data_IF_358013794377
#
_entry.id   IF_358013794377
#
_cell.length_a   1.000
_cell.length_b   1.000
_cell.length_c   1.000
_cell.angle_alpha   90.00
_cell.angle_beta   90.00
_cell.angle_gamma   90.00
#
_symmetry.space_group_name_H-M   'P 1'
#
loop_
_entity.id
_entity.type
_entity.pdbx_description
1 polymer ?
#
# COMPACT_ATOMS: atom_id res chain seq x y z
N UNK A 1 -33.58 -20.76 12.10
CA UNK A 1 -32.32 -21.21 11.43
C UNK A 1 -30.72 -20.53 12.57
N UNK A 2 -30.42 -21.79 12.98
CA UNK A 2 -29.48 -20.58 14.01
C UNK A 2 -28.23 -20.06 13.25
N UNK A 3 -27.94 -19.27 14.06
CA UNK A 3 -26.57 -18.00 13.53
C UNK A 3 -25.50 -19.10 13.60
N UNK A 4 -24.82 -18.65 12.30
CA UNK A 4 -23.66 -19.22 12.03
C UNK A 4 -22.37 -18.47 12.09
N UNK A 5 -22.67 -17.82 12.98
CA UNK A 5 -21.48 -16.58 13.25
C UNK A 5 -20.78 -15.43 12.79
N UNK A 6 -22.14 -15.50 11.35
CA UNK A 6 -21.55 -14.30 10.73
C UNK A 6 -20.81 -12.71 10.87
N UNK A 7 -21.96 -12.30 11.70
CA UNK A 7 -21.57 -11.02 12.44
C UNK A 7 -20.34 -11.19 13.47
N UNK A 8 -20.04 -12.46 13.74
CA UNK A 8 -18.81 -12.66 15.22
C UNK A 8 -17.39 -12.83 13.92
N UNK A 9 -17.81 -12.44 12.57
CA UNK A 9 -16.54 -12.42 11.31
C UNK A 9 -15.92 -10.81 11.34
N UNK A 10 -14.69 -10.67 11.23
CA UNK A 10 -14.41 -9.45 11.28
C UNK A 10 -14.26 -9.12 9.64
N UNK A 11 -15.07 -8.44 8.58
CA UNK A 11 -14.72 -8.25 6.85
C UNK A 11 -13.85 -7.17 6.93
N UNK A 12 -12.82 -7.50 6.03
CA UNK A 12 -12.08 -7.20 5.75
C UNK A 12 -11.89 -6.10 4.06
N UNK A 13 -11.89 -5.31 3.91
CA UNK A 13 -11.12 -4.74 2.28
C UNK A 13 -10.00 -5.39 2.71
N UNK A 14 -9.69 -5.67 1.07
CA UNK A 14 -8.41 -5.65 0.77
C UNK A 14 -7.45 -4.73 0.09
N UNK A 15 -6.30 -4.53 0.14
CA UNK A 15 -5.65 -3.94 -0.43
C UNK A 15 -4.26 -4.15 -1.13
N UNK A 16 -3.85 -3.73 -2.07
CA UNK A 16 -2.58 -4.32 -2.24
C UNK A 16 -1.94 -2.62 -2.45
N UNK A 17 -0.43 -2.98 -1.67
CA UNK A 17 0.43 -1.61 -1.57
C UNK A 17 1.67 -2.14 -2.01
N UNK A 18 2.80 -1.49 -2.48
CA UNK A 18 3.80 -1.46 -3.01
C UNK A 18 5.06 -0.86 -2.30
N UNK A 19 6.05 -1.83 -2.13
CA UNK A 19 7.10 -0.80 -1.89
C UNK A 19 8.19 -0.94 -2.26
N UNK A 20 8.34 0.20 -3.17
CA UNK A 20 9.14 0.35 -4.49
C UNK A 20 10.24 0.86 -4.28
N UNK A 21 11.71 -0.15 -4.83
CA UNK A 21 12.72 0.22 -4.26
C UNK A 21 13.58 0.82 -5.84
N UNK A 22 14.26 1.33 -5.11
CA UNK A 22 15.28 1.81 -5.73
C UNK A 22 16.81 2.62 -5.35
N UNK A 23 17.76 1.16 -5.51
CA UNK A 23 19.43 1.53 -4.99
C UNK A 23 19.51 2.13 -3.52
N UNK A 24 18.97 1.30 -2.87
CA UNK A 24 18.62 0.68 -1.33
C UNK A 24 17.64 2.01 -0.50
N UNK A 25 16.43 2.52 -1.46
CA UNK A 25 15.91 3.71 -1.26
C UNK A 25 14.87 3.21 -1.28
N UNK A 26 13.12 3.78 -0.78
CA UNK A 26 12.25 3.06 -0.66
C UNK A 26 11.53 4.88 -1.30
N UNK A 27 10.63 4.57 -2.39
CA UNK A 27 9.49 5.66 -2.02
C UNK A 27 8.02 5.57 -1.91
N UNK A 28 8.04 6.64 -0.99
CA UNK A 28 6.76 7.51 -0.41
C UNK A 28 6.32 8.40 -1.05
N UNK A 29 4.87 8.55 -1.07
CA UNK A 29 4.34 9.86 -1.34
C UNK A 29 3.28 10.67 -0.14
N UNK A 30 2.56 11.46 0.03
CA UNK A 30 1.58 11.62 0.57
C UNK A 30 0.66 12.70 0.06
N UNK A 31 -0.49 12.17 0.55
CA UNK A 31 -1.79 12.80 -0.23
C UNK A 31 -2.18 14.19 0.31
N UNK A 32 -2.95 14.38 -0.23
CA UNK A 32 -3.42 15.81 -0.15
C UNK A 32 -3.90 16.28 1.06
N UNK A 33 -4.13 15.46 2.35
CA UNK A 33 -4.77 15.29 3.02
C UNK A 33 -3.18 15.64 4.35
N UNK A 34 -1.87 15.39 3.84
CA UNK A 34 -1.53 15.13 4.49
C UNK A 34 -0.50 13.73 5.15
N UNK A 35 -0.97 12.59 4.55
CA UNK A 35 -0.90 11.70 5.18
C UNK A 35 0.06 10.86 4.01
N UNK A 36 1.20 9.96 4.64
CA UNK A 36 2.46 9.77 3.98
C UNK A 36 1.76 8.44 3.70
N UNK A 37 1.73 7.83 2.47
CA UNK A 37 1.45 6.32 1.81
C UNK A 37 2.47 5.70 1.07
N UNK A 38 2.68 4.63 1.04
CA UNK A 38 2.53 3.62 -0.25
C UNK A 38 1.87 3.32 -1.96
N UNK A 39 2.50 3.45 -2.73
CA UNK A 39 1.63 3.13 -3.91
C UNK A 39 0.48 1.99 -3.45
N UNK A 40 -0.57 1.71 -3.77
CA UNK A 40 -1.38 0.75 -4.00
C UNK A 40 -3.14 1.54 -3.62
N UNK A 41 -3.75 0.30 -3.05
CA UNK A 41 -5.38 0.84 -3.30
C UNK A 41 -6.32 -0.30 -2.61
N UNK A 42 -7.53 0.02 -2.14
CA UNK A 42 -8.47 -1.43 -2.28
C UNK A 42 -8.50 -1.69 -3.34
N UNK A 43 -8.97 -3.28 -3.40
CA UNK A 43 -9.56 -4.30 -4.69
C UNK A 43 -10.98 -3.69 -4.61
N UNK A 44 -11.69 -3.38 -5.90
CA UNK A 44 -12.71 -3.03 -6.33
C UNK A 44 -13.73 -4.49 -6.15
N UNK A 45 -15.10 -4.50 -5.82
CA UNK A 45 -15.90 -5.58 -6.88
C UNK A 45 -15.69 -5.79 -7.76
N UNK A 46 -16.05 -5.68 -8.49
CA UNK A 46 -15.39 -5.57 -10.47
C UNK A 46 -14.33 -6.14 -10.44
N UNK A 47 -13.41 -5.88 -9.50
CA UNK A 47 -11.82 -6.95 -9.75
C UNK A 47 -11.91 -8.29 -9.02
N UNK A 48 -12.96 -8.74 -8.56
CA UNK A 48 -12.76 -10.24 -8.10
C UNK A 48 -12.68 -11.05 -8.91
N UNK A 49 -12.43 -11.04 -9.78
CA UNK A 49 -11.70 -12.30 -10.79
C UNK A 49 -10.41 -11.74 -11.88
N UNK A 50 -9.93 -10.88 -11.53
CA UNK A 50 -8.85 -9.74 -11.91
C UNK A 50 -7.82 -10.62 -11.35
N UNK A 51 -6.76 -10.52 -11.59
CA UNK A 51 -5.13 -11.21 -11.20
C UNK A 51 -4.47 -10.04 -10.71
N UNK A 52 -3.84 -10.07 -8.69
CA UNK A 52 -3.65 -9.36 -8.36
C UNK A 52 -2.56 -8.57 -8.88
N UNK A 53 -1.73 -8.98 -9.71
CA UNK A 53 -0.88 -8.86 -10.37
C UNK A 53 -0.86 -7.48 -11.01
N UNK A 54 -2.47 -7.49 -12.03
CA UNK A 54 -3.24 -6.54 -12.88
C UNK A 54 -3.45 -5.82 -12.29
N UNK A 55 -3.91 -5.66 -10.77
CA UNK A 55 -4.52 -4.74 -9.66
C UNK A 55 -3.48 -3.66 -9.12
N UNK A 56 -2.42 -4.74 -8.80
CA UNK A 56 -1.02 -3.60 -8.89
C UNK A 56 -0.43 -3.11 -9.66
N UNK A 57 -0.50 -2.90 -11.10
CA UNK A 57 -0.25 -2.23 -11.66
C UNK A 57 -1.35 -1.14 -12.60
N UNK A 58 -2.47 -2.03 -12.45
CA UNK A 58 -3.32 -0.68 -12.38
C UNK A 58 -3.51 0.74 -11.08
N UNK A 59 -3.05 0.07 -10.36
CA UNK A 59 -3.37 1.31 -8.24
C UNK A 59 -1.64 2.33 -9.08
N UNK A 60 -0.61 0.97 -9.82
CA UNK A 60 0.75 2.29 -9.79
C UNK A 60 0.47 2.87 -11.10
N UNK A 61 -0.26 2.58 -12.02
CA UNK A 61 -0.51 3.78 -13.34
C UNK A 61 -1.34 4.52 -12.81
N UNK A 62 -2.25 4.85 -11.94
CA UNK A 62 -3.15 5.40 -11.32
C UNK A 62 -2.21 6.41 -10.78
N UNK A 63 -1.71 5.98 -9.54
CA UNK A 63 -0.48 6.57 -8.54
C UNK A 63 1.14 7.37 -9.10
N UNK A 64 1.29 6.50 -9.53
CA UNK A 64 2.70 6.89 -10.14
C UNK A 64 3.21 7.26 -11.99
N UNK A 65 1.95 6.96 -12.30
CA UNK A 65 2.03 7.08 -13.96
C UNK A 65 2.75 5.86 -14.68
N UNK A 66 2.44 5.99 -15.76
CA UNK A 66 3.05 5.20 -16.88
C UNK A 66 4.35 5.08 -17.69
N UNK A 67 5.46 6.31 -17.47
CA UNK A 67 6.26 6.59 -17.61
C UNK A 67 7.56 5.51 -17.27
N UNK A 68 7.24 5.53 -15.19
CA UNK A 68 8.07 4.70 -14.35
C UNK A 68 8.32 3.21 -15.12
N UNK A 69 9.56 2.59 -14.95
CA UNK A 69 9.27 1.01 -15.18
C UNK A 69 10.04 0.49 -14.58
N UNK A 70 8.86 -1.01 -13.96
CA UNK A 70 9.44 -1.52 -12.33
C UNK A 70 9.15 -3.00 -12.58
N UNK A 71 9.71 -3.93 -11.76
CA UNK A 71 9.46 -5.04 -11.82
C UNK A 71 9.37 -5.12 -10.40
N UNK A 72 7.46 -6.34 -10.32
CA UNK A 72 6.12 -6.93 -9.40
C UNK A 72 6.99 -8.12 -8.77
N UNK A 73 7.63 -8.36 -7.59
CA UNK A 73 7.59 -9.69 -7.34
C UNK A 73 6.04 -10.55 -6.99
N UNK A 74 6.16 -11.55 -7.83
CA UNK A 74 5.16 -12.69 -7.85
C UNK A 74 3.79 -12.47 -6.72
N UNK A 75 5.10 -12.86 -5.20
CA UNK A 75 3.82 -12.62 -4.39
C UNK A 75 4.04 -11.45 -2.99
N UNK A 76 3.48 -11.32 -2.03
CA UNK A 76 3.23 -10.37 -1.21
C UNK A 76 4.45 -10.59 -0.40
N UNK A 77 5.37 -9.87 0.13
CA UNK A 77 6.49 -10.40 1.14
C UNK A 77 5.73 -9.55 2.63
N UNK A 78 4.90 -8.78 2.62
CA UNK A 78 4.84 -8.39 3.86
C UNK A 78 3.05 -8.45 3.93
N UNK A 79 2.26 -8.57 5.14
CA UNK A 79 1.40 -8.62 4.94
C UNK A 79 0.99 -7.65 6.25
N UNK A 80 -0.10 -7.16 6.16
CA UNK A 80 -0.38 -5.85 6.92
C UNK A 80 -1.83 -6.06 7.21
N UNK A 81 -2.34 -5.98 8.62
CA UNK A 81 -3.67 -5.09 9.14
C UNK A 81 -3.94 -4.00 9.80
N UNK A 82 -4.42 -3.20 8.87
CA UNK A 82 -4.69 -1.57 9.33
C UNK A 82 -6.26 -1.08 9.51
N UNK A 83 -6.17 -0.21 10.78
CA UNK A 83 -7.53 0.25 10.83
C UNK A 83 -7.78 1.05 10.49
N UNK A 84 -8.82 2.05 9.96
CA UNK A 84 -8.82 3.66 9.49
C UNK A 84 -10.36 3.79 9.80
N UNK A 85 -10.53 5.31 10.26
CA UNK A 85 -11.39 5.73 10.52
C UNK A 85 -11.71 6.59 9.31
N UNK A 86 -13.08 6.25 8.86
CA UNK A 86 -13.95 6.79 7.30
C UNK A 86 -14.14 8.29 7.77
N UNK A 87 -14.08 8.97 6.84
CA UNK A 87 -15.18 10.44 7.38
C UNK A 87 -16.08 10.12 6.92
N UNK A 88 -17.29 9.11 6.02
CA UNK A 88 -18.15 9.26 5.67
C UNK A 88 -19.31 8.97 6.85
N UNK A 89 -20.31 9.74 7.15
CA UNK A 89 -21.13 9.94 8.19
C UNK A 89 -21.93 8.06 8.07
N UNK A 90 -21.99 7.70 9.30
CA UNK A 90 -22.37 6.40 9.77
C UNK A 90 -21.41 5.52 9.08
N UNK A 91 -20.14 5.69 8.57
CA UNK A 91 -19.37 4.70 8.24
C UNK A 91 -17.83 4.77 9.59
N UNK A 92 -18.31 4.27 10.07
CA UNK A 92 -16.94 4.81 11.27
C UNK A 92 -15.90 4.57 11.32
N UNK A 93 -15.17 3.18 10.79
CA UNK A 93 -14.04 1.98 10.95
C UNK A 93 -14.19 1.47 10.19
N UNK A 94 -13.20 0.86 9.31
CA UNK A 94 -13.54 -0.34 8.31
C UNK A 94 -11.18 -1.08 8.94
N UNK A 95 -11.20 -2.45 8.56
CA UNK A 95 -10.29 -2.61 8.78
C UNK A 95 -10.09 -3.18 7.12
N UNK A 96 -8.59 -2.74 7.22
CA UNK A 96 -7.94 -3.15 5.40
C UNK A 96 -7.07 -4.56 5.48
N UNK A 97 -6.71 -5.55 5.30
CA UNK A 97 -5.87 -6.02 5.11
C UNK A 97 -5.09 -6.21 3.66
N UNK A 98 -3.60 -5.44 3.80
CA UNK A 98 -2.49 -5.28 3.30
C UNK A 98 -2.10 -6.33 2.67
N UNK A 99 -1.92 -6.49 1.11
CA UNK A 99 -0.78 -7.46 0.30
C UNK A 99 0.22 -6.16 0.26
N UNK A 100 1.14 -6.54 0.72
CA UNK A 100 2.54 -5.47 0.20
C UNK A 100 3.42 -6.45 -0.82
N UNK A 101 3.71 -5.93 -2.31
CA UNK A 101 4.61 -6.81 -2.80
C UNK A 101 5.77 -5.47 -3.03
N UNK A 102 7.04 -6.37 -3.14
CA UNK A 102 8.06 -5.61 -3.20
C UNK A 102 8.32 -5.36 -5.07
N UNK A 103 8.81 -4.24 -5.20
CA UNK A 103 8.83 -4.14 -6.34
C UNK A 103 10.43 -2.97 -7.02
N UNK A 104 11.28 -3.24 -8.28
CA UNK A 104 12.64 -2.69 -8.18
C UNK A 104 11.88 -1.76 -9.55
N UNK A 105 12.56 -0.49 -9.23
CA UNK A 105 12.81 0.35 -10.51
C UNK A 105 13.80 0.29 -11.58
N UNK A 106 13.57 -0.03 -12.48
CA UNK A 106 14.10 -0.23 -13.77
C UNK A 106 14.05 1.45 -14.60
N UNK A 107 13.76 2.03 -14.52
CA UNK A 107 14.06 3.16 -15.14
C UNK A 107 12.60 4.49 -15.15
N UNK A 108 12.61 5.16 -15.97
CA UNK A 108 11.89 5.99 -16.08
C UNK A 108 11.26 7.36 -14.70
N UNK A 109 10.36 8.10 -14.57
CA UNK A 109 10.01 8.63 -13.45
C UNK A 109 8.85 8.56 -13.15
N UNK A 110 8.79 9.36 -11.94
CA UNK A 110 7.23 8.68 -11.30
C UNK A 110 6.72 10.22 -11.80
N UNK A 111 5.46 10.14 -12.11
CA UNK A 111 4.62 11.22 -12.31
C UNK A 111 3.41 11.01 -11.48
N UNK A 112 3.45 12.02 -10.19
CA UNK A 112 2.24 11.54 -9.26
C UNK A 112 0.63 12.42 -10.02
N UNK A 113 -0.27 11.37 -9.69
CA UNK A 113 -1.50 12.15 -9.51
C UNK A 113 -2.01 13.24 -8.92
N UNK A 114 -3.23 13.71 -8.92
CA UNK A 114 -3.58 14.90 -8.37
C UNK A 114 -3.69 14.47 -7.19
N UNK A 115 -4.29 13.37 -6.84
CA UNK A 115 -4.23 13.11 -5.14
C UNK A 115 -2.92 13.07 -4.31
N UNK A 116 -1.75 13.06 -4.88
CA UNK A 116 -0.47 13.23 -3.92
C UNK A 116 0.14 14.69 -4.38
N UNK A 117 0.44 14.70 -3.31
CA UNK A 117 1.41 16.43 -3.63
C UNK A 117 2.68 16.47 -3.47
N UNK A 118 3.08 15.19 -2.60
CA UNK A 118 4.80 15.23 -2.45
C UNK A 118 5.28 13.86 -2.32
N UNK A 119 6.46 13.58 -2.57
CA UNK A 119 7.09 12.28 -2.76
C UNK A 119 8.42 12.36 -2.18
N UNK A 120 9.14 11.13 -1.80
CA UNK A 120 10.54 11.11 -1.15
C UNK A 120 10.74 9.59 -1.66
N UNK A 121 11.83 9.47 -1.82
CA UNK A 121 12.92 8.75 -2.18
C UNK A 121 13.87 8.22 -0.65
N UNK A 122 13.38 7.63 0.42
CA UNK A 122 14.13 7.79 1.90
C UNK A 122 15.31 6.66 1.59
N UNK A 123 16.27 6.86 2.35
CA UNK A 123 17.22 5.58 2.52
C UNK A 123 16.44 4.67 3.68
N UNK A 124 16.67 3.31 3.46
CA UNK A 124 16.03 2.54 4.24
C UNK A 124 16.71 2.12 5.64
N UNK A 125 18.19 2.98 5.49
CA UNK A 125 19.36 2.44 5.96
C UNK A 125 18.89 3.96 6.93
N UNK A 126 18.27 4.78 7.11
CA UNK A 126 18.44 6.23 8.14
C UNK A 126 16.71 6.04 7.89
N UNK A 127 15.96 5.78 7.25
CA UNK A 127 14.52 6.00 7.57
C UNK A 127 14.00 5.55 9.10
N UNK A 128 13.55 6.92 9.44
CA UNK A 128 12.45 6.22 10.82
C UNK A 128 10.85 6.14 10.32
N UNK A 129 10.26 5.14 10.28
CA UNK A 129 9.06 4.88 9.52
C UNK A 129 7.88 5.22 10.76
N UNK A 130 7.74 5.53 11.74
CA UNK A 130 7.33 6.30 12.79
C UNK A 130 7.26 7.37 12.63
N UNK A 131 8.01 8.46 12.11
CA UNK A 131 8.07 9.96 11.82
C UNK A 131 6.71 10.29 10.24
N UNK A 132 6.65 9.46 9.34
CA UNK A 132 5.49 9.24 8.44
C UNK A 132 4.22 8.17 8.46
N UNK A 133 4.37 7.14 8.98
CA UNK A 133 3.41 6.09 9.05
C UNK A 133 2.61 5.75 10.56
N UNK A 134 1.52 5.52 10.48
CA UNK A 134 0.74 5.13 11.55
C UNK A 134 0.53 3.77 11.64
N UNK A 135 -0.48 3.17 13.06
CA UNK A 135 -1.14 1.92 13.09
C UNK A 135 -0.54 0.30 12.14
N UNK A 136 -1.14 -0.03 11.38
CA UNK A 136 -1.01 -0.96 10.25
C UNK A 136 -0.18 -0.69 9.57
N UNK A 137 0.03 0.17 8.96
CA UNK A 137 0.56 0.84 7.69
C UNK A 137 2.21 0.69 8.69
N UNK A 138 2.56 1.21 8.95
CA UNK A 138 3.30 1.61 10.36
C UNK A 138 4.27 -0.17 10.47
N UNK A 139 3.82 -0.84 10.97
CA UNK A 139 3.77 -1.79 11.28
C UNK A 139 4.28 -3.18 9.83
N UNK A 140 3.80 -2.50 8.96
CA UNK A 140 3.80 -3.10 7.54
C UNK A 140 5.37 -2.82 7.28
N UNK A 141 5.31 -1.71 7.44
CA UNK A 141 7.06 -0.86 6.72
C UNK A 141 8.01 -1.50 7.54
N UNK A 142 7.83 -1.58 9.20
CA UNK A 142 8.78 -1.94 10.01
C UNK A 142 8.84 -3.54 9.83
N UNK A 143 7.68 -4.44 9.02
CA UNK A 143 8.33 -5.70 8.41
C UNK A 143 9.08 -5.69 7.62
N UNK A 144 8.30 -4.82 6.46
CA UNK A 144 9.52 -4.35 5.30
C UNK A 144 10.92 -4.21 5.43
N UNK A 145 11.19 -3.41 6.34
CA UNK A 145 12.44 -3.11 7.26
C UNK A 145 13.25 -4.13 7.44
N UNK A 146 12.71 -5.08 8.34
CA UNK A 146 13.80 -6.18 8.65
C UNK A 146 13.61 -7.28 7.86
N UNK A 147 12.62 -7.16 6.62
CA UNK A 147 12.77 -8.06 5.59
C UNK A 147 14.29 -8.04 5.10
N UNK A 148 14.36 -6.72 4.83
CA UNK A 148 15.12 -6.45 3.56
C UNK A 148 16.77 -6.15 4.22
N UNK A 149 16.96 -6.24 5.40
CA UNK A 149 18.24 -5.58 6.67
C UNK A 149 18.81 -7.08 6.60
N UNK A 150 18.70 -7.97 6.34
CA UNK A 150 19.29 -9.53 6.24
C UNK A 150 20.91 -9.37 5.75
#
# INVERSE_FOLDING_TARGET
>A
MADIGIDQKDPYFVAVKVFLEDGGKLFIFKDKFGAWDLPGGRIKKHEFQTPLHDIVKRKMSEEVGDVLQYTVETMPSVLMRHERVESVPGNPTVHIFGLGYRATRAGGEVVLSDAHTEMKWVDVNEFKPEEYFTGGWLDGVREYLKLIKK
#
